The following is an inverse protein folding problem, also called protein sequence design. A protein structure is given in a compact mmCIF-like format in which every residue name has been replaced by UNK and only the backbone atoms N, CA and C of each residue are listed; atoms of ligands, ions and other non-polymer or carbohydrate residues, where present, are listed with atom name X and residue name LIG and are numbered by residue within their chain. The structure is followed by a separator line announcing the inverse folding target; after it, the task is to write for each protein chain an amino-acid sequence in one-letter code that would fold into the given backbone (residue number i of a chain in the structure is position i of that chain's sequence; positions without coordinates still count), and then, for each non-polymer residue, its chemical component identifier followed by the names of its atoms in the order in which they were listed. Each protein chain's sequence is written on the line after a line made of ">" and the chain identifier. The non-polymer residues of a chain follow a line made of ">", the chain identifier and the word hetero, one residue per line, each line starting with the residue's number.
data_IF_624168433741
#
_entry.id   IF_624168433741
#
_cell.length_a   1.000
_cell.length_b   1.000
_cell.length_c   1.000
_cell.angle_alpha   90.00
_cell.angle_beta   90.00
_cell.angle_gamma   90.00
#
_symmetry.space_group_name_H-M   'P 1'
#
loop_
_entity.id
_entity.type
_entity.pdbx_description
1 polymer ?
#
# COMPACT_ATOMS: atom_id res chain seq x y z
N UNK A 1 23.24 23.62 -2.84
CA UNK A 1 23.50 21.89 -3.21
C UNK A 1 22.67 21.13 -3.36
N UNK A 2 22.31 20.74 -4.46
CA UNK A 2 20.99 20.07 -4.45
C UNK A 2 21.31 18.71 -4.50
N UNK A 3 20.90 17.86 -3.46
CA UNK A 3 21.38 16.92 -3.48
C UNK A 3 20.85 15.43 -4.42
N UNK A 4 21.34 14.97 -5.37
CA UNK A 4 21.07 14.26 -6.40
C UNK A 4 20.01 13.10 -5.57
N UNK A 5 18.86 12.98 -6.75
CA UNK A 5 18.38 11.82 -6.53
C UNK A 5 18.61 10.66 -7.26
N UNK A 6 19.20 9.66 -5.90
CA UNK A 6 19.73 8.47 -6.76
C UNK A 6 18.40 6.91 -6.42
N UNK A 7 18.21 7.13 -7.38
CA UNK A 7 17.30 5.19 -7.61
C UNK A 7 18.03 4.27 -6.63
N UNK A 8 17.26 3.43 -6.41
CA UNK A 8 17.80 2.40 -5.59
C UNK A 8 18.57 1.56 -7.15
N UNK A 9 20.24 1.30 -6.42
CA UNK A 9 21.19 1.20 -7.22
C UNK A 9 20.86 -0.66 -7.28
N UNK A 10 20.14 -1.46 -6.82
CA UNK A 10 19.69 -2.60 -7.14
C UNK A 10 17.70 -2.70 -6.83
N UNK A 11 17.11 -3.52 -7.47
CA UNK A 11 15.88 -4.23 -7.71
C UNK A 11 15.43 -4.13 -6.34
N UNK A 12 14.75 -3.52 -5.51
CA UNK A 12 14.38 -3.65 -3.78
C UNK A 12 13.30 -4.87 -3.66
N UNK A 13 13.64 -5.23 -2.76
CA UNK A 13 12.73 -6.46 -2.12
C UNK A 13 11.53 -5.97 -2.47
N UNK A 14 10.43 -6.85 -3.08
CA UNK A 14 9.04 -6.46 -3.38
C UNK A 14 8.75 -6.39 -2.05
N UNK A 15 8.02 -4.93 -1.04
CA UNK A 15 7.02 -5.51 -0.79
C UNK A 15 7.79 -4.20 0.62
N UNK A 16 9.05 -3.91 0.64
CA UNK A 16 9.39 -2.75 1.15
C UNK A 16 9.79 -1.71 0.60
N UNK A 17 10.30 -1.28 -0.17
CA UNK A 17 9.97 0.13 -1.17
C UNK A 17 9.22 0.39 -1.89
N UNK A 18 7.65 0.21 -1.73
CA UNK A 18 6.83 0.14 -2.36
C UNK A 18 6.85 1.81 -2.57
N UNK A 19 6.36 2.17 -3.40
CA UNK A 19 6.34 4.06 -3.69
C UNK A 19 4.72 3.80 -4.04
N UNK A 20 3.94 4.03 -2.69
CA UNK A 20 2.83 4.44 -3.02
C UNK A 20 2.44 5.81 -1.95
N UNK A 21 2.91 7.48 -2.73
CA UNK A 21 2.51 8.52 -2.35
C UNK A 21 1.31 8.73 -3.23
N UNK A 22 0.14 9.02 -3.12
CA UNK A 22 -1.01 9.58 -4.13
C UNK A 22 -0.36 11.21 -4.21
N UNK A 23 -0.12 11.65 -2.90
CA UNK A 23 1.04 12.90 -2.67
C UNK A 23 1.70 12.87 -1.51
N UNK A 24 2.94 13.09 -1.20
CA UNK A 24 3.72 13.37 -0.18
C UNK A 24 3.23 13.45 1.50
N UNK A 25 2.69 15.09 1.32
CA UNK A 25 2.22 15.55 1.69
C UNK A 25 1.12 14.88 3.35
N UNK A 26 0.56 13.78 2.44
CA UNK A 26 -0.18 12.78 3.35
C UNK A 26 0.39 11.88 4.25
N UNK A 27 2.07 12.07 4.13
CA UNK A 27 2.76 10.73 5.02
C UNK A 27 2.79 9.28 3.74
N UNK A 28 3.40 8.71 4.50
CA UNK A 28 3.59 7.42 3.63
C UNK A 28 2.22 6.70 3.82
N UNK A 29 1.60 6.03 3.21
CA UNK A 29 0.97 4.94 2.79
C UNK A 29 1.34 3.45 3.35
N UNK A 30 1.03 2.82 4.04
CA UNK A 30 1.26 1.32 4.33
C UNK A 30 0.65 0.01 3.49
N UNK A 31 -0.34 -0.80 3.90
CA UNK A 31 -0.39 -1.67 3.14
C UNK A 31 -2.05 -1.22 2.92
N UNK A 32 -2.48 -1.14 1.82
CA UNK A 32 -3.89 -0.54 1.87
C UNK A 32 -5.18 -2.40 1.90
N UNK A 33 -5.79 -1.72 2.75
CA UNK A 33 -7.09 -2.21 3.35
C UNK A 33 -8.35 -2.24 3.34
N UNK A 34 -9.29 -2.73 2.30
CA UNK A 34 -10.70 -2.87 1.89
C UNK A 34 -11.46 -3.04 3.44
N UNK A 35 -12.17 -2.26 3.38
CA UNK A 35 -13.46 -1.50 4.88
C UNK A 35 -13.59 -3.13 5.22
N UNK A 36 -14.05 -4.96 4.35
CA UNK A 36 -14.16 -6.03 5.02
C UNK A 36 -12.64 -6.94 5.73
N UNK A 37 -11.40 -6.45 5.07
CA UNK A 37 -10.18 -6.83 5.46
C UNK A 37 -9.67 -6.58 6.62
N UNK A 38 -10.22 -5.25 7.00
CA UNK A 38 -9.57 -4.77 8.30
C UNK A 38 -9.79 -6.08 9.81
N UNK A 39 -11.18 -6.38 9.84
CA UNK A 39 -10.88 -6.80 10.85
C UNK A 39 -10.12 -8.39 11.23
N UNK A 40 -10.45 -8.91 9.59
CA UNK A 40 -9.24 -9.96 9.06
C UNK A 40 -8.36 -9.77 9.21
N UNK A 41 -7.49 -8.81 8.72
CA UNK A 41 -5.93 -8.24 9.28
C UNK A 41 -5.83 -8.56 10.87
N UNK A 42 -6.79 -7.70 11.62
CA UNK A 42 -6.98 -7.42 13.35
C UNK A 42 -6.65 -9.04 13.60
N UNK A 43 -7.73 -9.99 13.21
CA UNK A 43 -8.03 -11.49 13.61
C UNK A 43 -6.45 -12.13 13.56
N UNK A 44 -5.85 -12.23 12.34
CA UNK A 44 -4.54 -12.47 11.92
C UNK A 44 -3.52 -11.88 12.74
N UNK A 45 -3.16 -10.56 13.08
CA UNK A 45 -2.56 -9.98 14.17
C UNK A 45 -2.27 -10.95 15.24
N UNK A 46 -3.62 -10.90 16.04
CA UNK A 46 -3.86 -11.35 17.33
C UNK A 46 -3.21 -12.82 17.04
N UNK A 47 -3.85 -13.59 16.52
CA UNK A 47 -3.71 -14.85 15.99
C UNK A 47 -1.92 -15.05 15.76
N UNK A 48 -0.61 -14.18 15.31
CA UNK A 48 0.50 -14.53 15.38
C UNK A 48 0.82 -13.68 16.11
N UNK A 49 0.13 -13.41 16.95
CA UNK A 49 0.93 -12.50 18.74
C UNK A 49 1.79 -11.42 17.74
N UNK A 50 1.06 -10.58 16.60
CA UNK A 50 1.77 -9.28 16.08
C UNK A 50 1.09 -7.96 16.46
N UNK A 51 2.08 -6.68 16.58
CA UNK A 51 1.44 -5.51 17.12
C UNK A 51 0.75 -4.79 15.97
N UNK A 52 -0.52 -4.68 15.73
CA UNK A 52 -0.39 -3.49 13.99
C UNK A 52 -0.79 -2.51 14.65
N UNK A 53 -0.86 -1.25 13.50
CA UNK A 53 -1.67 -0.25 14.14
C UNK A 53 -2.67 -0.39 12.37
N UNK A 54 -3.71 -0.19 12.54
CA UNK A 54 -4.62 0.16 11.16
C UNK A 54 -4.82 1.71 11.34
N UNK A 55 -4.39 2.56 10.55
CA UNK A 55 -5.45 3.86 10.26
C UNK A 55 -6.26 3.65 9.52
N UNK A 56 -7.09 4.62 9.58
CA UNK A 56 -8.31 4.74 8.11
C UNK A 56 -7.17 5.90 6.90
N UNK A 57 -7.86 5.63 5.63
CA UNK A 57 -6.88 6.16 4.60
C UNK A 57 -7.67 7.03 3.76
N UNK A 58 -9.14 6.66 3.03
CA UNK A 58 -10.25 6.58 2.22
C UNK A 58 -11.24 6.97 3.23
N UNK A 59 -11.90 7.99 2.99
CA UNK A 59 -13.56 8.16 3.31
C UNK A 59 -14.16 8.54 2.45
N UNK A 60 -15.61 8.97 2.14
CA UNK A 60 -16.61 9.76 1.47
C UNK A 60 -17.39 10.54 2.47
N UNK A 61 -17.63 11.67 1.80
CA UNK A 61 -18.93 12.57 3.03
C UNK A 61 -19.17 13.82 1.98
N UNK A 62 -20.42 13.65 2.32
CA UNK A 62 -20.80 14.92 1.24
C UNK A 62 -20.87 16.28 1.98
N UNK A 63 -20.52 16.33 3.07
CA UNK A 63 -20.61 18.15 3.78
C UNK A 63 -18.94 18.31 3.84
N UNK A 64 -18.44 19.09 3.33
CA UNK A 64 -17.44 19.64 3.37
C UNK A 64 -16.76 20.57 4.12
N UNK A 65 -18.27 20.73 5.09
CA UNK A 65 -17.66 21.84 6.19
C UNK A 65 -17.82 20.75 7.80
N UNK A 66 -17.76 19.55 7.65
CA UNK A 66 -17.29 18.33 8.68
C UNK A 66 -15.72 18.29 8.65
N UNK A 67 -15.70 17.86 10.47
CA UNK A 67 -14.40 17.57 10.32
C UNK A 67 -13.98 15.63 9.87
N UNK A 68 -14.43 15.54 9.18
CA UNK A 68 -14.06 14.19 8.33
C UNK A 68 -15.04 13.44 7.56
N UNK A 69 -14.84 12.32 6.75
CA UNK A 69 -15.90 11.77 6.17
C UNK A 69 -17.15 10.92 6.69
N UNK A 70 -18.15 11.03 6.20
CA UNK A 70 -19.44 10.18 6.82
C UNK A 70 -18.79 9.23 6.91
N UNK A 71 -18.20 7.94 5.76
CA UNK A 71 -17.74 6.80 6.36
C UNK A 71 -16.57 6.86 5.56
N UNK A 72 -16.00 5.81 6.68
CA UNK A 72 -14.83 5.76 6.06
C UNK A 72 -15.03 3.99 4.58
N UNK A 73 -14.11 4.10 3.82
CA UNK A 73 -13.92 3.37 2.68
C UNK A 73 -12.99 2.58 2.29
N UNK A 74 -11.65 3.10 2.86
CA UNK A 74 -10.35 2.15 3.14
C UNK A 74 -9.88 2.15 4.04
N UNK A 75 -8.90 1.64 4.38
CA UNK A 75 -7.89 1.52 5.79
C UNK A 75 -6.77 1.27 5.37
N UNK A 76 -5.19 1.92 6.19
CA UNK A 76 -4.11 1.34 6.03
C UNK A 76 -3.64 0.68 6.83
N UNK A 77 -2.98 -0.44 6.77
CA UNK A 77 -2.02 -1.21 7.90
C UNK A 77 -0.65 -0.49 7.81
N UNK A 78 -0.26 -0.02 8.94
CA UNK A 78 1.20 0.88 8.70
C UNK A 78 2.42 0.05 9.16
N UNK A 79 3.58 0.34 8.88
CA UNK A 79 4.64 -0.15 9.03
C UNK A 79 5.13 -0.13 10.33
N UNK A 80 5.61 -1.03 10.73
CA UNK A 80 6.94 -0.93 12.14
C UNK A 80 7.94 -0.24 12.92
N UNK A 81 8.66 0.51 11.44
CA UNK A 81 9.44 1.37 11.92
C UNK A 81 8.83 3.27 11.54
N UNK A 82 9.82 3.99 11.72
CA UNK A 82 8.95 5.17 12.24
C UNK A 82 8.73 5.89 10.43
N UNK A 83 9.87 5.21 9.44
CA UNK A 83 9.24 5.60 8.22
C UNK A 83 7.99 5.07 7.60
N UNK A 84 7.80 3.68 8.37
CA UNK A 84 6.26 3.44 7.99
C UNK A 84 6.75 2.10 6.97
N UNK A 85 8.33 1.41 6.18
CA UNK A 85 8.69 0.73 5.65
C UNK A 85 8.30 -0.67 5.98
N UNK A 86 8.39 -1.04 6.85
CA UNK A 86 8.55 -2.77 7.21
C UNK A 86 7.09 -3.11 7.66
N UNK A 87 6.45 -3.54 6.62
CA UNK A 87 4.97 -4.24 7.08
C UNK A 87 5.47 -5.34 8.30
N UNK A 88 4.41 -5.38 9.35
CA UNK A 88 4.40 -5.83 10.45
C UNK A 88 4.39 -7.79 10.45
N UNK A 89 3.74 -8.01 9.31
CA UNK A 89 3.94 -9.40 9.10
C UNK A 89 5.40 -9.91 8.37
N UNK A 90 6.04 -9.20 7.65
CA UNK A 90 7.57 -9.60 7.53
C UNK A 90 8.36 -10.06 8.13
N UNK A 91 9.03 -11.21 8.37
CA UNK A 91 10.31 -11.50 9.08
C UNK A 91 11.27 -10.73 8.42
N UNK A 92 11.97 -9.64 9.08
CA UNK A 92 12.91 -9.07 8.37
C UNK A 92 14.37 -9.30 9.12
N UNK A 93 13.85 -10.46 10.24
CA UNK A 93 15.47 -11.07 10.86
C UNK A 93 15.27 -12.02 10.00
N UNK A 94 14.65 -13.29 9.73
CA UNK A 94 14.77 -14.64 8.92
C UNK A 94 15.75 -14.37 7.79
N UNK A 95 15.76 -15.97 7.43
CA UNK A 95 17.00 -15.98 6.71
C UNK A 95 15.87 -16.57 5.10
N UNK A 96 14.40 -17.26 5.50
CA UNK A 96 13.33 -17.63 4.68
C UNK A 96 13.39 -16.34 3.88
N UNK A 97 12.60 -16.91 2.99
CA UNK A 97 12.11 -15.80 1.40
C UNK A 97 10.77 -16.58 0.71
N UNK A 98 10.23 -15.58 0.46
CA UNK A 98 8.67 -15.58 -0.33
C UNK A 98 8.79 -16.20 -1.50
N UNK A 99 7.92 -17.22 -2.55
CA UNK A 99 7.91 -17.46 -3.45
C UNK A 99 8.69 -16.82 -4.48
N UNK A 100 8.38 -15.24 -3.77
CA UNK A 100 8.84 -14.21 -5.00
C UNK A 100 10.22 -13.25 -4.72
N UNK A 101 11.10 -14.15 -3.85
CA UNK A 101 12.71 -13.69 -3.65
C UNK A 101 12.78 -12.58 -2.62
N UNK A 102 11.56 -12.67 -1.91
CA UNK A 102 10.99 -10.82 -0.51
C UNK A 102 11.15 -11.58 0.57
N UNK A 103 11.33 -11.07 1.59
CA UNK A 103 11.30 -11.09 3.27
C UNK A 103 9.80 -11.92 3.44
N UNK A 104 10.13 -13.12 4.01
CA UNK A 104 9.18 -14.36 4.64
C UNK A 104 7.51 -13.37 4.96
N UNK A 105 6.33 -13.53 4.77
CA UNK A 105 5.42 -13.02 5.06
C UNK A 105 4.78 -13.81 6.13
N UNK A 106 4.44 -13.85 7.25
CA UNK A 106 3.85 -14.81 8.32
C UNK A 106 2.15 -14.98 7.82
N UNK A 107 1.64 -14.02 6.94
CA UNK A 107 0.46 -14.22 6.72
C UNK A 107 -0.25 -14.06 5.15
N UNK A 108 1.24 -15.06 4.27
CA UNK A 108 1.59 -14.68 3.10
C UNK A 108 -0.35 -15.60 2.15
N UNK A 109 -0.67 -16.73 2.64
CA UNK A 109 -1.72 -17.20 2.06
C UNK A 109 -2.83 -16.23 2.34
N UNK A 110 -2.73 -15.59 3.43
CA UNK A 110 -3.92 -14.61 3.71
C UNK A 110 -4.06 -13.40 3.42
N UNK A 111 -2.74 -12.57 2.62
CA UNK A 111 -2.35 -11.60 2.89
C UNK A 111 -3.73 -10.61 2.18
N UNK A 112 -3.71 -9.01 2.70
CA UNK A 112 -4.48 -8.66 2.16
C UNK A 112 -4.62 -8.40 0.21
N UNK A 113 -5.86 -8.08 -0.36
CA UNK A 113 -5.90 -8.10 -1.59
C UNK A 113 -4.72 -6.72 -2.76
N UNK A 114 -4.20 -5.77 -1.88
CA UNK A 114 -3.00 -5.18 -2.07
C UNK A 114 -2.27 -5.34 -2.29
N UNK A 115 -1.42 -6.74 -1.16
CA UNK A 115 -0.42 -7.33 -1.70
C UNK A 115 -0.57 -8.35 -2.36
N UNK A 116 -1.84 -9.28 -2.67
CA UNK A 116 -2.32 -10.22 -3.94
C UNK A 116 -2.02 -9.62 -4.98
N UNK A 117 -2.50 -8.32 -5.25
CA UNK A 117 -2.27 -7.49 -6.74
C UNK A 117 -0.78 -7.42 -6.89
N UNK A 118 -0.09 -6.52 -6.00
CA UNK A 118 1.67 -7.00 -5.89
C UNK A 118 2.47 -7.66 -6.69
N UNK A 119 3.24 -7.44 -8.00
CA UNK A 119 3.77 -6.33 -8.39
C UNK A 119 2.66 -5.33 -9.47
N UNK A 120 2.05 -6.08 -9.75
CA UNK A 120 0.58 -5.84 -10.75
C UNK A 120 0.22 -4.08 -10.77
N UNK A 121 0.69 -2.90 -11.23
CA UNK A 121 -0.23 -1.23 -10.56
C UNK A 121 -0.96 -1.35 -11.46
N UNK A 122 -0.64 -1.57 -13.30
CA UNK A 122 -2.15 -1.29 -13.94
C UNK A 122 -2.40 -2.18 -15.12
N UNK A 123 -3.52 -2.48 -15.43
CA UNK A 123 -3.22 -3.29 -16.78
C UNK A 123 -4.07 -2.36 -18.34
N UNK A 124 -3.22 -2.84 -19.03
CA UNK A 124 -3.73 -2.26 -20.45
C UNK A 124 -4.46 -3.08 -21.18
N UNK A 125 -4.27 -2.85 -23.03
CA UNK A 125 -5.05 -4.08 -23.97
C UNK A 125 -4.32 -5.65 -23.58
N UNK A 126 -3.07 -5.70 -23.89
CA UNK A 126 -2.17 -7.12 -23.83
C UNK A 126 -1.11 -7.28 -22.95
N UNK A 127 -1.12 -5.95 -22.10
CA UNK A 127 0.20 -5.85 -21.30
C UNK A 127 0.27 -5.32 -19.80
N UNK A 128 0.68 -5.46 -18.83
CA UNK A 128 0.61 -5.37 -17.50
C UNK A 128 1.82 -4.38 -17.14
N UNK A 129 1.52 -3.45 -16.61
CA UNK A 129 2.60 -2.31 -15.95
C UNK A 129 3.35 -2.46 -14.12
N UNK A 130 4.19 -2.98 -14.35
CA UNK A 130 4.65 -3.57 -12.83
C UNK A 130 5.22 -2.20 -12.39
N UNK A 131 5.81 -2.71 -10.90
CA UNK A 131 6.29 -1.34 -10.07
C UNK A 131 7.63 -2.00 -10.40
N UNK A 132 8.69 -0.62 -10.91
CA UNK A 132 10.00 -1.07 -11.30
C UNK A 132 10.91 -1.17 -10.28
N UNK A 133 10.36 -1.23 -8.82
CA UNK A 133 11.28 -1.20 -7.93
C UNK A 133 10.92 -2.42 -7.59
N UNK A 134 10.48 -3.97 -7.83
CA UNK A 134 10.13 -5.15 -7.72
C UNK A 134 11.11 -5.74 -7.99
N UNK A 135 12.20 -6.48 -7.43
CA UNK A 135 12.71 -7.61 -8.41
C UNK A 135 12.28 -8.65 -8.97
N UNK A 136 11.14 -8.94 -8.99
CA UNK A 136 10.26 -9.72 -10.10
C UNK A 136 10.24 -8.80 -11.36
N UNK A 137 9.93 -7.12 -11.51
CA UNK A 137 10.24 -6.87 -12.70
C UNK A 137 11.42 -6.70 -13.30
N UNK A 138 12.31 -6.33 -12.77
CA UNK A 138 13.56 -6.90 -13.09
C UNK A 138 14.04 -7.69 -14.11
N UNK A 139 13.51 -8.59 -13.24
CA UNK A 139 13.69 -10.34 -14.04
C UNK A 139 13.19 -10.29 -15.49
N UNK A 140 12.05 -10.05 -15.55
CA UNK A 140 10.80 -9.96 -16.50
C UNK A 140 10.66 -8.77 -17.32
N UNK A 141 11.42 -7.79 -17.05
CA UNK A 141 10.96 -6.40 -17.67
C UNK A 141 9.75 -5.76 -16.56
N UNK A 142 9.27 -4.34 -16.64
CA UNK A 142 8.29 -3.41 -16.05
C UNK A 142 7.22 -3.80 -17.10
N UNK A 143 7.24 -4.37 -18.25
CA UNK A 143 6.01 -4.96 -19.27
C UNK A 143 6.05 -6.49 -18.90
N UNK A 144 4.91 -7.17 -18.36
CA UNK A 144 4.72 -8.43 -19.08
C UNK A 144 3.17 -8.78 -19.60
N UNK A 145 2.80 -9.91 -20.03
CA UNK A 145 1.83 -10.49 -20.39
C UNK A 145 0.87 -11.15 -19.73
N UNK A 146 -0.20 -10.34 -19.66
CA UNK A 146 -1.53 -10.86 -18.89
C UNK A 146 -1.57 -12.04 -18.25
N UNK A 147 -1.44 -13.07 -18.83
CA UNK A 147 -1.38 -14.68 -18.65
C UNK A 147 -0.06 -14.97 -17.72
N UNK A 148 0.64 -14.01 -16.94
CA UNK A 148 1.98 -14.47 -16.42
C UNK A 148 1.11 -13.55 -14.70
N UNK A 149 0.15 -13.32 -14.93
CA UNK A 149 -0.14 -12.54 -13.57
C UNK A 149 -1.37 -12.56 -13.07
N UNK A 150 -2.24 -13.46 -13.51
CA UNK A 150 -3.70 -14.27 -13.14
C UNK A 150 -4.63 -13.91 -12.21
N UNK A 151 -3.36 -14.22 -10.95
CA UNK A 151 -3.95 -13.97 -9.75
C UNK A 151 -3.79 -12.46 -9.30
N UNK A 152 -2.78 -11.44 -9.46
CA UNK A 152 -2.63 -10.60 -9.11
C UNK A 152 -3.54 -9.63 -9.92
N UNK A 153 -3.65 -9.65 -11.27
CA UNK A 153 -4.91 -9.06 -11.76
C UNK A 153 -6.29 -9.20 -11.47
N UNK A 154 -6.71 -10.57 -10.83
CA UNK A 154 -8.16 -10.82 -10.30
C UNK A 154 -8.29 -9.55 -9.15
N UNK A 155 -6.82 -9.50 -8.10
CA UNK A 155 -6.81 -8.71 -7.25
C UNK A 155 -7.00 -7.24 -7.35
N UNK A 156 -6.06 -7.09 -8.50
CA UNK A 156 -6.37 -5.56 -8.74
C UNK A 156 -7.38 -4.90 -9.30
N UNK A 157 -8.56 -6.24 -10.13
CA UNK A 157 -9.39 -5.39 -10.70
C UNK A 157 -11.11 -5.70 -9.41
N UNK A 158 -10.39 -6.57 -8.31
CA UNK A 158 -11.47 -6.41 -7.38
C UNK A 158 -11.46 -5.54 -6.26
N UNK A 159 -10.10 -4.95 -6.25
CA UNK A 159 -9.49 -3.51 -5.29
C UNK A 159 -10.47 -2.55 -6.58
N UNK A 160 -10.37 -2.37 -7.90
CA UNK A 160 -10.48 -1.05 -8.46
C UNK A 160 -11.99 -1.18 -8.95
N UNK A 161 -12.79 -1.86 -8.93
CA UNK A 161 -14.17 -2.59 -8.76
C UNK A 161 -14.78 -2.15 -7.25
N UNK A 162 -13.99 -2.09 -6.10
CA UNK A 162 -14.66 -1.56 -4.57
C UNK A 162 -14.69 0.30 -4.72
N UNK A 163 -13.60 0.44 -5.68
CA UNK A 163 -13.31 2.00 -5.48
C UNK A 163 -14.30 2.50 -6.36
N UNK A 164 -14.49 2.19 -7.63
CA UNK A 164 -14.83 2.82 -9.11
C UNK A 164 -16.42 3.18 -8.64
N UNK A 165 -17.62 2.78 -7.70
CA UNK A 165 -18.04 3.05 -7.26
C UNK A 165 -18.56 4.14 -6.49
N UNK A 166 -17.36 5.00 -5.76
CA UNK A 166 -17.00 6.35 -5.18
C UNK A 166 -16.74 7.23 -5.81
N UNK A 167 -16.89 7.31 -7.69
CA UNK A 167 -16.35 8.37 -8.49
C UNK A 167 -16.86 9.54 -8.63
N UNK A 168 -17.91 9.43 -8.41
CA UNK A 168 -18.94 10.58 -7.84
C UNK A 168 -19.11 11.36 -6.82
N UNK A 169 -18.30 10.81 -5.58
CA UNK A 169 -18.53 11.15 -4.51
C UNK A 169 -17.14 11.91 -3.93
N UNK A 170 -17.45 13.07 -2.66
CA UNK A 170 -16.69 13.61 -2.42
C UNK A 170 -15.77 12.68 -1.04
N UNK A 171 -14.28 13.00 -1.99
CA UNK A 171 -12.99 12.18 -1.24
C UNK A 171 -12.54 12.57 0.20
N UNK A 172 -12.39 12.10 1.10
CA UNK A 172 -11.88 12.44 1.93
C UNK A 172 -10.18 11.47 2.13
N UNK A 173 -9.21 12.20 2.70
CA UNK A 173 -7.78 11.50 2.54
C UNK A 173 -7.31 11.59 4.39
N UNK A 174 -7.07 10.38 4.96
CA UNK A 174 -6.08 10.29 5.79
C UNK A 174 -4.67 10.34 6.10
N UNK A 175 -4.42 11.70 6.47
CA UNK A 175 -2.44 12.12 6.53
C UNK A 175 -2.18 11.62 7.91
N UNK A 176 -1.31 10.46 7.73
CA UNK A 176 -0.80 9.94 8.58
C UNK A 176 0.54 10.62 9.42
N UNK A 177 0.97 11.49 9.02
CA UNK A 177 2.09 12.20 10.09
C UNK A 177 3.21 11.05 9.92
N UNK A 178 3.35 10.13 9.02
CA UNK A 178 4.78 9.18 9.06
C UNK A 178 5.36 9.35 7.92
N UNK A 179 6.63 9.32 7.94
CA UNK A 179 7.40 9.46 6.54
C UNK A 179 8.63 9.42 6.84
N UNK A 180 9.77 9.65 6.01
CA UNK A 180 11.49 9.95 6.35
C UNK A 180 11.76 11.15 7.02
N UNK A 181 12.53 10.95 7.93
CA UNK A 181 12.98 11.91 8.90
C UNK A 181 13.01 13.71 7.55
N UNK A 182 13.53 13.21 6.46
CA UNK A 182 13.55 14.45 5.23
C UNK A 182 12.39 14.91 5.19
N UNK A 183 11.63 14.58 4.72
CA UNK A 183 10.22 15.46 4.77
C UNK A 183 9.48 15.34 6.03
N UNK A 184 9.72 14.50 7.03
CA UNK A 184 8.52 14.69 7.98
C UNK A 184 8.06 16.51 8.45
N UNK A 185 8.74 17.22 8.15
CA UNK A 185 8.61 18.69 8.39
C UNK A 185 7.65 19.49 7.26
N UNK A 186 7.71 18.33 6.18
CA UNK A 186 6.32 19.19 5.24
C UNK A 186 5.33 18.13 5.17
N UNK A 187 5.15 17.13 6.16
CA UNK A 187 3.79 16.17 5.94
C UNK A 187 2.72 16.73 6.94
N UNK A 188 1.79 16.99 6.00
CA UNK A 188 0.28 17.31 7.14
C UNK A 188 0.57 16.78 8.61
N UNK A 189 -0.33 17.87 9.68
CA UNK A 189 -0.69 17.17 10.89
C UNK A 189 -1.58 15.60 10.41
N UNK A 190 -1.63 14.51 11.80
CA UNK A 190 -2.41 13.46 11.68
C UNK A 190 -4.00 14.15 11.76
N UNK A 191 -4.60 13.39 10.58
CA UNK A 191 -5.95 14.12 10.52
C UNK A 191 -6.86 13.82 9.11
N UNK A 192 -8.36 13.54 8.87
CA UNK A 192 -8.90 13.97 7.69
C UNK A 192 -8.43 15.39 7.18
N UNK A 193 -8.58 15.29 5.71
CA UNK A 193 -8.41 16.45 4.70
C UNK A 193 -9.22 15.70 3.81
N UNK A 194 -10.02 16.77 3.22
CA UNK A 194 -11.25 16.93 2.13
C UNK A 194 -9.74 16.92 0.46
N UNK A 195 -9.98 16.03 -0.45
CA UNK A 195 -9.44 15.85 -1.30
C UNK A 195 -10.35 17.03 -2.38
N UNK A 196 -9.13 18.09 -2.08
CA UNK A 196 -9.47 19.13 -3.71
C UNK A 196 -9.64 18.74 -4.97
#
# INVERSE_FOLDING_TARGET
>A
MLKEFHCIQDCSDCCINRQYYPSIDYGKIGVLLLRHEKKQVENLAEAHKINIIVLPRLGIGTNKKSNGPSQVIAYQLMGTNTDGNYCPFLDIKGKNRSPHGGFNCAIYDERPLSCHAYPALSENNTNVELDCNCKFSCQYSNHVKKNLLESELIALSTIRNNFDRFTQQTIWRYATHIGEESVTKSLLPRGWYLQD
#
